data_IF_161979887406
#
_entry.id   IF_161979887406
#
_cell.length_a   1.000
_cell.length_b   1.000
_cell.length_c   1.000
_cell.angle_alpha   90.00
_cell.angle_beta   90.00
_cell.angle_gamma   90.00
#
_symmetry.space_group_name_H-M   'P 1'
#
loop_
_entity.id
_entity.type
_entity.pdbx_description
1 polymer ?
#
# COMPACT_ATOMS: atom_id res chain seq x y z
N UNK A 1 -33.01 -6.31 -17.11
CA UNK A 1 -32.21 -5.32 -16.66
C UNK A 1 -30.81 -5.29 -16.79
N UNK A 2 -29.69 -4.71 -17.31
CA UNK A 2 -28.59 -4.88 -17.95
C UNK A 2 -28.02 -5.06 -16.60
N UNK A 3 -26.68 -5.26 -17.18
CA UNK A 3 -25.74 -5.31 -15.75
C UNK A 3 -25.20 -3.87 -15.27
N UNK A 4 -25.34 -2.73 -16.19
CA UNK A 4 -24.70 -1.74 -16.14
C UNK A 4 -26.08 -0.81 -15.40
N UNK A 5 -27.37 -1.06 -15.82
CA UNK A 5 -28.21 -0.52 -15.17
C UNK A 5 -28.28 -0.43 -13.10
N UNK A 6 -27.65 -2.19 -13.07
CA UNK A 6 -27.65 -2.80 -11.47
C UNK A 6 -26.78 -2.09 -11.17
N UNK A 7 -25.67 -1.95 -11.99
CA UNK A 7 -24.32 -1.37 -11.57
C UNK A 7 -24.34 0.56 -10.47
N UNK A 8 -25.56 0.92 -12.13
CA UNK A 8 -25.44 2.37 -11.11
C UNK A 8 -26.70 2.53 -10.17
N UNK A 9 -27.77 1.55 -9.91
CA UNK A 9 -28.30 1.72 -8.67
C UNK A 9 -27.67 1.65 -7.67
N UNK A 10 -26.73 0.24 -7.20
CA UNK A 10 -25.69 -0.11 -6.04
C UNK A 10 -24.74 1.24 -5.83
N UNK A 11 -24.54 1.88 -6.97
CA UNK A 11 -23.92 3.29 -7.02
C UNK A 11 -24.76 4.28 -6.01
N UNK A 12 -25.69 4.19 -6.59
CA UNK A 12 -26.73 5.69 -5.72
C UNK A 12 -26.88 4.98 -4.54
N UNK A 13 -27.14 4.27 -4.16
CA UNK A 13 -27.69 3.88 -2.81
C UNK A 13 -26.44 3.76 -2.05
N UNK A 14 -25.21 3.69 -2.73
CA UNK A 14 -23.85 3.83 -1.25
C UNK A 14 -23.69 5.16 -1.54
N UNK A 15 -23.95 6.22 -2.15
CA UNK A 15 -23.58 7.17 -2.38
C UNK A 15 -24.33 8.32 -1.51
N UNK A 16 -26.11 7.74 -0.99
CA UNK A 16 -27.07 8.35 -0.51
C UNK A 16 -26.34 7.85 1.06
N UNK A 17 -25.77 7.14 1.75
CA UNK A 17 -25.52 6.82 3.22
C UNK A 17 -24.39 7.64 3.17
N UNK A 18 -24.61 7.82 4.44
CA UNK A 18 -24.21 9.24 5.33
C UNK A 18 -22.89 8.57 5.77
N UNK A 19 -22.98 7.56 6.46
CA UNK A 19 -21.48 6.43 6.60
C UNK A 19 -20.65 6.10 5.54
N UNK A 20 -21.06 5.70 4.35
CA UNK A 20 -20.04 5.60 3.35
C UNK A 20 -19.58 7.19 2.75
N UNK A 21 -20.21 8.08 3.11
CA UNK A 21 -19.51 9.45 2.72
C UNK A 21 -18.23 9.31 3.85
N UNK A 22 -18.62 9.16 5.21
CA UNK A 22 -17.67 9.59 6.06
C UNK A 22 -16.73 8.31 6.10
N UNK A 23 -16.91 7.23 5.33
CA UNK A 23 -15.53 6.52 5.08
C UNK A 23 -14.85 6.82 4.17
N UNK A 24 -15.51 7.44 2.83
CA UNK A 24 -14.89 8.10 2.20
C UNK A 24 -14.19 9.30 2.30
N UNK A 25 -14.42 10.23 3.12
CA UNK A 25 -13.45 11.30 3.67
C UNK A 25 -12.32 10.56 4.01
N UNK A 26 -12.33 9.91 5.06
CA UNK A 26 -11.76 8.94 5.91
C UNK A 26 -10.23 8.75 4.83
N UNK A 27 -10.68 7.88 4.24
CA UNK A 27 -9.96 6.73 2.78
C UNK A 27 -9.29 8.64 2.50
N UNK A 28 -9.67 9.25 1.90
CA UNK A 28 -9.27 10.35 1.15
C UNK A 28 -8.35 10.94 2.39
N UNK A 29 -8.31 11.23 3.67
CA UNK A 29 -7.42 11.71 4.39
C UNK A 29 -6.11 10.66 5.38
N UNK A 30 -6.48 9.68 5.06
CA UNK A 30 -5.77 8.50 5.26
C UNK A 30 -4.65 8.49 4.21
N UNK A 31 -5.07 8.37 3.05
CA UNK A 31 -4.01 8.22 1.82
C UNK A 31 -3.29 9.97 1.40
N UNK A 32 -3.87 10.75 1.85
CA UNK A 32 -3.15 12.06 1.78
C UNK A 32 -2.07 12.28 2.80
N UNK A 33 -2.62 11.78 3.93
CA UNK A 33 -1.53 12.35 5.31
C UNK A 33 -0.27 10.62 5.12
N UNK A 34 -0.49 9.75 4.05
CA UNK A 34 0.35 8.86 3.78
C UNK A 34 1.96 9.30 2.99
N UNK A 35 0.86 9.77 2.18
CA UNK A 35 1.23 10.54 0.51
C UNK A 35 2.65 11.84 0.97
N UNK A 36 2.14 12.64 1.84
CA UNK A 36 2.32 14.03 2.08
C UNK A 36 3.84 14.20 2.20
N UNK A 37 3.84 13.47 3.70
CA UNK A 37 5.02 13.29 4.43
C UNK A 37 5.81 12.60 3.49
N UNK A 38 5.40 11.03 3.26
CA UNK A 38 6.73 10.54 2.63
C UNK A 38 6.88 11.29 1.30
N UNK A 39 6.24 11.88 0.49
CA UNK A 39 6.61 13.16 -0.96
C UNK A 39 7.45 14.38 -0.17
N UNK A 40 7.37 15.15 0.71
CA UNK A 40 8.26 16.24 1.77
C UNK A 40 9.04 15.57 1.23
N UNK A 41 9.63 14.10 1.95
CA UNK A 41 11.08 14.25 2.50
C UNK A 41 11.68 14.19 1.15
N UNK A 42 11.26 13.40 0.10
CA UNK A 42 11.93 13.23 -1.49
C UNK A 42 12.26 14.63 -1.47
N UNK A 43 11.44 16.05 -1.97
CA UNK A 43 11.43 16.89 -2.23
C UNK A 43 13.22 17.72 -1.33
N UNK A 44 13.27 17.77 0.04
CA UNK A 44 13.71 18.23 0.33
C UNK A 44 15.42 17.31 0.36
N UNK A 45 15.30 16.31 -0.30
CA UNK A 45 16.54 15.82 -0.76
C UNK A 45 17.25 14.91 0.31
N UNK A 46 16.02 14.13 1.53
CA UNK A 46 16.28 13.50 2.51
C UNK A 46 16.19 11.94 2.36
N UNK A 47 17.04 11.15 3.19
CA UNK A 47 16.59 9.55 2.85
C UNK A 47 15.40 9.26 2.98
N UNK A 48 14.65 8.48 2.75
CA UNK A 48 13.08 8.30 2.87
C UNK A 48 13.03 7.61 4.40
N UNK A 49 14.42 6.12 4.43
CA UNK A 49 14.24 5.78 5.86
C UNK A 49 15.47 5.46 5.91
N UNK A 50 16.04 5.42 6.91
CA UNK A 50 17.00 5.32 7.54
C UNK A 50 17.36 4.00 7.79
N UNK A 51 16.93 2.80 6.76
CA UNK A 51 17.51 1.35 6.69
C UNK A 51 18.72 1.82 5.91
N UNK A 52 19.55 0.04 6.38
CA UNK A 52 20.97 -0.36 6.32
C UNK A 52 21.01 -0.33 4.97
N UNK A 53 22.42 0.20 4.11
CA UNK A 53 22.34 0.34 2.55
C UNK A 53 22.48 -1.09 2.51
N UNK A 54 22.82 -2.31 3.12
CA UNK A 54 23.15 -3.77 2.35
C UNK A 54 21.47 -4.07 2.49
N UNK A 55 20.51 -4.07 2.93
CA UNK A 55 19.38 -4.51 3.54
C UNK A 55 18.49 -4.21 2.23
N UNK A 56 17.80 -5.49 1.60
CA UNK A 56 17.08 -5.15 0.36
C UNK A 56 16.38 -4.08 0.00
N UNK A 57 15.68 -3.45 0.92
CA UNK A 57 14.88 -2.52 0.46
C UNK A 57 15.83 -1.45 0.57
N UNK A 58 16.81 -0.93 1.50
CA UNK A 58 17.64 -0.18 1.97
C UNK A 58 18.72 0.35 0.49
N UNK A 59 19.15 -0.71 -0.09
CA UNK A 59 20.02 -0.66 -1.64
C UNK A 59 19.21 -0.22 -2.66
N UNK A 60 17.75 -0.83 -2.49
CA UNK A 60 16.62 0.22 -3.81
C UNK A 60 17.01 1.81 -3.47
N UNK A 61 16.32 1.96 -2.47
CA UNK A 61 16.05 3.31 -1.90
C UNK A 61 17.24 4.09 -1.81
N UNK A 62 18.58 4.04 -1.39
CA UNK A 62 20.04 4.69 -1.98
C UNK A 62 20.03 4.44 -3.41
N UNK A 63 19.76 3.50 -3.91
CA UNK A 63 20.35 3.91 -5.72
C UNK A 63 19.04 4.51 -5.92
N UNK A 64 17.87 4.55 -5.58
CA UNK A 64 16.76 5.84 -5.83
C UNK A 64 17.16 7.46 -5.51
N UNK A 65 17.32 7.01 -4.64
CA UNK A 65 17.92 8.47 -3.93
C UNK A 65 19.04 9.43 -4.61
N UNK A 66 20.47 8.46 -5.26
CA UNK A 66 21.10 8.52 -6.18
C UNK A 66 20.54 9.29 -7.20
N UNK A 67 19.48 9.14 -8.00
CA UNK A 67 18.94 9.51 -9.16
C UNK A 67 18.71 10.88 -9.00
N UNK A 68 19.16 11.83 -7.95
CA UNK A 68 18.34 12.78 -7.81
C UNK A 68 17.33 13.85 -8.43
N UNK A 69 17.42 14.22 -9.66
CA UNK A 69 15.97 14.64 -9.62
C UNK A 69 14.73 13.68 -9.87
N UNK A 70 15.35 12.69 -10.54
CA UNK A 70 14.23 11.22 -10.47
C UNK A 70 13.52 11.14 -9.18
N UNK A 71 14.02 10.98 -8.03
CA UNK A 71 13.71 10.95 -6.88
C UNK A 71 12.85 12.00 -6.15
N UNK A 72 13.17 13.14 -6.56
CA UNK A 72 12.83 14.37 -6.58
C UNK A 72 10.91 14.42 -7.04
N UNK A 73 10.90 14.12 -8.33
CA UNK A 73 9.78 13.96 -9.09
C UNK A 73 9.03 13.10 -8.78
N UNK A 74 9.51 12.03 -7.97
CA UNK A 74 8.41 10.84 -7.53
C UNK A 74 8.01 11.53 -6.25
N UNK A 75 8.52 12.28 -4.96
CA UNK A 75 8.16 13.52 -3.93
C UNK A 75 7.20 14.02 -4.41
N UNK A 76 7.24 14.79 -5.44
CA UNK A 76 6.28 15.91 -6.35
C UNK A 76 5.10 15.64 -6.42
N UNK A 77 5.02 14.23 -7.48
CA UNK A 77 4.03 13.30 -7.73
C UNK A 77 3.21 12.69 -6.68
N UNK A 78 3.97 12.37 -5.50
CA UNK A 78 3.32 11.42 -4.11
C UNK A 78 2.60 13.17 -3.24
N UNK A 79 3.15 13.96 -3.93
CA UNK A 79 2.38 15.44 -2.92
C UNK A 79 1.26 15.55 -3.76
N UNK A 80 1.43 15.75 -4.64
CA UNK A 80 -0.05 16.42 -5.84
C UNK A 80 -0.81 15.35 -5.66
N UNK A 81 -0.35 14.16 -5.82
CA UNK A 81 -1.44 13.25 -5.42
C UNK A 81 -2.54 13.12 -4.06
N UNK A 82 -1.36 13.51 -2.99
CA UNK A 82 -2.03 13.69 -1.96
C UNK A 82 -2.93 15.05 -1.70
N UNK A 83 -2.38 16.15 -2.17
CA UNK A 83 -3.23 17.54 -1.99
C UNK A 83 -4.48 17.20 -3.02
N UNK A 84 -4.34 16.99 -4.61
CA UNK A 84 -5.60 16.42 -5.28
C UNK A 84 -6.36 15.65 -4.91
N UNK A 85 -6.97 14.47 -3.98
CA UNK A 85 -7.12 13.48 -2.77
C UNK A 85 -8.01 14.41 -1.46
N UNK A 86 -7.19 15.31 -1.19
CA UNK A 86 -8.42 16.20 -0.46
C UNK A 86 -9.07 17.27 -1.03
N UNK A 87 -9.04 18.04 -2.17
CA UNK A 87 -9.80 18.53 -2.97
C UNK A 87 -11.26 17.75 -3.54
N UNK A 88 -12.33 17.61 -3.07
CA UNK A 88 -13.31 16.27 -3.72
C UNK A 88 -13.22 16.63 -4.49
N UNK A 89 -13.05 17.47 -5.87
CA UNK A 89 -13.62 17.65 -6.76
C UNK A 89 -12.88 17.21 -7.76
N UNK A 90 -11.13 17.16 -7.18
CA UNK A 90 -9.85 16.53 -8.53
C UNK A 90 -9.55 15.30 -7.63
N UNK A 91 -10.48 14.93 -6.61
CA UNK A 91 -10.47 13.47 -5.98
C UNK A 91 -9.76 12.40 -6.88
N UNK A 92 -10.49 12.30 -7.81
CA UNK A 92 -10.25 10.93 -9.15
C UNK A 92 -9.05 11.21 -9.76
N UNK A 93 -8.45 12.42 -10.38
CA UNK A 93 -7.21 12.43 -10.69
C UNK A 93 -6.69 12.75 -9.87
N UNK A 94 -6.59 13.03 -8.26
CA UNK A 94 -6.00 12.31 -7.48
C UNK A 94 -5.89 10.89 -7.24
N UNK A 95 -6.66 10.25 -7.19
CA UNK A 95 -6.60 8.15 -6.97
C UNK A 95 -5.84 7.53 -8.18
N UNK A 96 -6.30 8.42 -9.67
CA UNK A 96 -5.38 8.16 -10.80
C UNK A 96 -3.85 7.94 -10.66
N UNK A 97 -3.55 9.20 -10.49
CA UNK A 97 -1.95 9.37 -9.63
C UNK A 97 -1.24 8.86 -8.89
N UNK A 98 -2.38 8.46 -8.07
CA UNK A 98 -2.38 7.42 -6.57
C UNK A 98 -1.96 6.34 -7.19
N UNK A 99 -2.41 5.68 -7.22
CA UNK A 99 -2.78 3.93 -7.49
C UNK A 99 -1.52 3.55 -8.54
N UNK A 100 -1.24 3.80 -9.45
CA UNK A 100 0.02 3.16 -9.76
C UNK A 100 1.37 3.88 -9.17
N UNK A 101 1.44 4.91 -7.94
CA UNK A 101 2.51 4.93 -7.32
C UNK A 101 2.61 3.66 -6.24
N UNK A 102 1.33 4.15 -5.41
CA UNK A 102 1.06 2.62 -4.04
C UNK A 102 0.82 1.48 -4.86
N UNK A 103 0.25 1.33 -6.19
CA UNK A 103 0.77 -0.38 -6.48
C UNK A 103 1.90 -0.56 -6.75
N UNK A 104 2.81 0.17 -7.02
CA UNK A 104 4.39 -0.32 -7.14
C UNK A 104 5.10 -0.94 -5.88
N UNK A 105 5.24 0.56 -4.76
CA UNK A 105 5.37 0.29 -3.50
C UNK A 105 4.81 -0.64 -3.19
N UNK A 106 3.90 -0.95 -3.32
CA UNK A 106 2.99 -2.92 -2.82
C UNK A 106 3.80 -3.77 -3.20
N UNK A 107 4.00 -4.01 -4.73
CA UNK A 107 4.59 -4.73 -5.40
C UNK A 107 5.80 -4.46 -5.03
N UNK A 108 6.75 -3.82 -4.72
CA UNK A 108 8.30 -3.65 -4.28
C UNK A 108 8.68 -4.34 -2.70
N UNK A 109 7.57 -3.76 -1.82
CA UNK A 109 7.43 -4.26 -0.36
C UNK A 109 7.59 -5.61 -0.17
N UNK A 110 6.65 -6.50 -1.29
CA UNK A 110 6.36 -7.62 -0.88
C UNK A 110 7.37 -8.14 -1.56
N UNK A 111 8.20 -8.29 -2.87
CA UNK A 111 9.31 -7.98 -3.51
C UNK A 111 10.75 -8.82 -2.70
N UNK A 112 10.70 -7.65 -1.56
CA UNK A 112 11.77 -7.59 -0.84
C UNK A 112 11.84 -7.33 0.38
N UNK A 113 10.47 -7.96 0.89
CA UNK A 113 9.79 -8.79 2.47
C UNK A 113 9.90 -7.77 3.05
N UNK A 114 9.69 -6.10 3.37
CA UNK A 114 9.86 -5.29 3.64
C UNK A 114 8.79 -4.58 4.72
N UNK A 115 8.89 -5.11 5.97
CA UNK A 115 8.09 -4.92 6.82
C UNK A 115 7.38 -3.22 7.35
N UNK A 116 8.24 -2.47 7.06
CA UNK A 116 7.83 -0.88 7.47
C UNK A 116 6.48 -0.64 6.20
N UNK A 117 6.15 -1.57 5.40
CA UNK A 117 5.17 -1.39 4.43
C UNK A 117 4.25 -2.30 3.87
N UNK A 118 4.91 -3.68 4.27
CA UNK A 118 4.04 -5.08 4.19
C UNK A 118 2.84 -5.09 4.05
N UNK A 119 2.01 -4.24 5.72
CA UNK A 119 0.54 -4.46 5.85
C UNK A 119 -0.16 -2.97 5.19
N UNK A 120 0.71 -1.85 5.43
CA UNK A 120 -0.04 -0.47 4.95
C UNK A 120 -0.10 -0.21 3.40
N UNK A 121 0.81 -1.16 2.47
CA UNK A 121 0.54 -0.65 1.31
C UNK A 121 -0.30 -1.18 0.57
N UNK A 122 -0.70 -2.42 1.05
CA UNK A 122 -2.07 -3.50 -0.03
C UNK A 122 -3.07 -2.73 0.86
N UNK A 123 -3.24 -2.20 2.10
CA UNK A 123 -4.39 -1.76 2.98
C UNK A 123 -4.56 -0.45 1.85
N UNK A 124 -3.71 0.33 1.47
CA UNK A 124 -3.73 1.91 1.01
C UNK A 124 -4.18 1.26 -1.05
N UNK A 125 -3.79 0.35 -1.50
CA UNK A 125 -4.06 -0.27 -2.80
C UNK A 125 -6.01 -0.30 -2.87
N UNK A 126 -6.18 -1.10 -1.68
CA UNK A 126 -7.41 -1.32 -1.26
C UNK A 126 -7.94 -0.37 -1.20
N UNK A 127 -8.31 0.85 -0.90
CA UNK A 127 -8.42 1.91 -0.35
C UNK A 127 -8.50 3.12 -1.33
N UNK A 128 -7.51 3.04 -2.62
CA UNK A 128 -7.26 3.76 -3.87
C UNK A 128 -8.95 2.85 -4.98
N UNK A 129 -8.56 1.45 -4.64
CA UNK A 129 -9.62 0.70 -5.68
C UNK A 129 -11.07 1.03 -5.03
N UNK A 130 -11.42 1.42 -3.44
CA UNK A 130 -12.18 1.92 -3.41
C UNK A 130 -13.34 2.72 -3.95
N UNK A 131 -11.59 4.21 -3.53
CA UNK A 131 -12.27 5.69 -4.05
C UNK A 131 -12.21 5.56 -5.54
N UNK A 132 -11.74 4.82 -6.70
CA UNK A 132 -11.98 4.63 -7.75
C UNK A 132 -13.52 4.07 -8.15
N UNK A 133 -13.97 3.30 -7.42
CA UNK A 133 -15.66 2.78 -7.32
C UNK A 133 -16.18 3.48 -6.62
N UNK A 134 -15.98 4.40 -5.66
CA UNK A 134 -16.71 5.66 -5.29
C UNK A 134 -16.77 6.81 -6.48
N UNK A 135 -15.98 7.17 -6.96
CA UNK A 135 -16.00 7.75 -8.08
C UNK A 135 -15.97 7.51 -9.28
N UNK A 136 -16.84 6.09 -9.28
CA UNK A 136 -17.35 5.86 -10.87
C UNK A 136 -18.09 6.52 -11.74
N UNK A 137 -19.50 7.61 -10.70
CA UNK A 137 -19.95 8.38 -11.92
C UNK A 137 -18.72 9.27 -12.95
N UNK A 138 -17.79 9.73 -12.07
CA UNK A 138 -16.71 10.28 -12.91
C UNK A 138 -15.95 9.61 -13.62
N UNK A 139 -15.64 8.74 -13.85
CA UNK A 139 -14.72 7.23 -14.11
C UNK A 139 -15.62 7.37 -15.42
N UNK A 140 -17.05 6.78 -15.38
CA UNK A 140 -17.81 6.70 -16.39
C UNK A 140 -18.00 8.04 -17.37
N UNK A 141 -17.82 8.99 -17.40
CA UNK A 141 -17.90 10.02 -17.95
C UNK A 141 -16.49 10.08 -19.21
N UNK A 142 -14.86 9.55 -18.29
CA UNK A 142 -14.08 9.43 -18.94
C UNK A 142 -13.64 8.36 -20.00
N UNK A 143 -14.60 7.09 -19.49
CA UNK A 143 -14.43 5.71 -20.53
C UNK A 143 -15.51 5.94 -21.35
N UNK A 144 -15.30 5.42 -22.53
CA UNK A 144 -15.81 5.76 -23.81
C UNK A 144 -17.25 4.80 -23.99
N UNK A 145 -17.58 3.99 -23.00
CA UNK A 145 -18.12 2.85 -23.14
C UNK A 145 -19.98 3.29 -23.00
N UNK A 146 -20.03 4.41 -21.76
CA UNK A 146 -21.28 4.34 -21.77
C UNK A 146 -21.68 6.30 -20.95
N UNK A 147 -21.51 7.00 -22.02
CA UNK A 147 -21.90 8.29 -21.47
C UNK A 147 -23.30 8.78 -20.27
N UNK A 148 -24.13 8.25 -19.88
CA UNK A 148 -24.98 8.49 -19.40
C UNK A 148 -24.64 9.12 -17.78
N UNK A 149 -25.33 10.59 -17.59
CA UNK A 149 -25.51 11.07 -16.06
C UNK A 149 -25.66 10.44 -15.41
N UNK A 150 -25.33 9.66 -14.12
CA UNK A 150 -25.92 9.22 -13.40
C UNK A 150 -26.69 10.31 -12.08
N UNK A 151 -27.91 10.10 -12.10
CA UNK A 151 -28.13 11.72 -11.20
C UNK A 151 -27.48 11.54 -10.17
N UNK A 152 -27.67 12.50 -9.16
CA UNK A 152 -26.94 12.43 -8.15
C UNK A 152 -28.22 12.13 -7.05
N UNK A 153 -28.26 11.34 -5.82
CA UNK A 153 -28.66 10.97 -4.76
C UNK A 153 -29.48 12.57 -4.39
N UNK A 154 -30.68 12.46 -4.05
CA UNK A 154 -31.48 13.57 -3.76
C UNK A 154 -31.64 13.42 -2.09
N UNK A 155 -31.76 12.03 -1.54
CA UNK A 155 -32.12 11.99 -0.42
C UNK A 155 -30.85 11.13 0.16
N UNK A 156 -30.82 11.56 1.61
CA UNK A 156 -29.53 10.52 2.42
C UNK A 156 -30.32 9.90 3.26
N UNK A 157 -29.49 8.69 3.70
CA UNK A 157 -29.53 7.91 4.42
C UNK A 157 -28.80 7.81 5.34
N UNK A 158 -28.95 7.47 6.77
CA UNK A 158 -28.51 7.35 8.37
C UNK A 158 -28.08 5.57 8.60
N UNK A 159 -28.96 4.54 7.25
CA UNK A 159 -28.57 3.60 8.41
C UNK A 159 -27.31 2.74 7.97
N UNK A 160 -26.55 1.86 9.53
CA UNK A 160 -24.92 2.60 9.48
C UNK A 160 -24.95 0.93 8.65
N UNK A 161 -24.49 0.88 7.58
CA UNK A 161 -24.26 -0.42 6.54
C UNK A 161 -23.47 -1.39 6.97
N UNK A 162 -23.75 -2.53 8.32
CA UNK A 162 -23.02 -3.54 8.60
C UNK A 162 -22.06 -4.49 7.61
N UNK A 163 -22.93 -4.74 6.86
CA UNK A 163 -22.08 -5.90 5.96
C UNK A 163 -21.02 -4.98 5.49
N UNK A 164 -20.95 -4.21 5.20
CA UNK A 164 -20.47 -3.30 4.52
C UNK A 164 -18.73 -3.12 5.35
N UNK A 165 -18.57 -2.83 6.50
CA UNK A 165 -17.68 -2.33 7.69
C UNK A 165 -17.48 -3.81 7.94
N UNK A 166 -18.07 -5.17 8.16
CA UNK A 166 -17.87 -6.46 8.52
C UNK A 166 -17.03 -6.84 7.43
N UNK A 167 -17.46 -6.62 6.06
CA UNK A 167 -16.52 -7.05 5.09
C UNK A 167 -14.77 -6.20 4.90
N UNK A 168 -14.92 -5.28 5.45
CA UNK A 168 -13.87 -4.35 5.31
C UNK A 168 -13.38 -4.57 6.54
N UNK A 169 -13.44 -5.17 7.91
CA UNK A 169 -12.89 -5.58 8.94
C UNK A 169 -12.10 -7.20 8.54
N UNK A 170 -12.71 -7.65 7.55
CA UNK A 170 -12.52 -9.48 7.43
C UNK A 170 -11.45 -8.92 6.48
N UNK A 171 -11.72 -8.14 5.36
CA UNK A 171 -10.36 -8.00 4.35
C UNK A 171 -9.22 -7.45 5.41
N UNK A 172 -8.93 -6.24 6.15
CA UNK A 172 -8.05 -6.50 7.48
C UNK A 172 -7.60 -7.38 7.96
N UNK A 173 -7.70 -8.77 8.38
CA UNK A 173 -7.88 -9.61 8.74
C UNK A 173 -7.03 -10.41 7.62
N UNK A 174 -7.51 -10.73 6.88
CA UNK A 174 -7.19 -11.32 5.79
C UNK A 174 -5.93 -10.66 4.94
N UNK A 175 -5.83 -9.47 4.97
CA UNK A 175 -4.63 -9.09 4.61
C UNK A 175 -3.20 -9.44 5.71
N UNK A 176 -3.64 -9.06 7.07
CA UNK A 176 -2.80 -9.45 8.07
C UNK A 176 -2.40 -10.42 8.09
N UNK A 177 -3.58 -11.73 7.79
CA UNK A 177 -3.15 -13.27 7.86
C UNK A 177 -1.89 -13.65 6.86
N UNK A 178 -2.47 -12.63 5.94
CA UNK A 178 -1.69 -13.29 4.51
C UNK A 178 0.04 -12.46 5.24
N UNK A 179 -0.16 -11.08 5.09
CA UNK A 179 1.33 -10.86 5.28
C UNK A 179 2.12 -11.69 6.78
N UNK A 180 1.12 -11.96 7.60
CA UNK A 180 2.00 -12.83 8.54
C UNK A 180 2.44 -14.43 8.33
N UNK A 181 1.46 -15.10 7.07
CA UNK A 181 2.02 -16.59 7.14
C UNK A 181 2.87 -16.64 5.25
N UNK A 182 2.71 -15.42 4.83
CA UNK A 182 3.01 -15.35 3.37
C UNK A 182 4.46 -15.83 3.17
N UNK A 183 5.32 -15.73 4.18
CA UNK A 183 6.16 -15.77 4.52
C UNK A 183 7.09 -16.13 5.26
N UNK A 184 7.97 -18.02 4.90
CA UNK A 184 9.09 -18.36 5.83
C UNK A 184 9.89 -17.33 6.71
N UNK A 185 10.62 -16.61 6.32
CA UNK A 185 11.74 -15.78 6.70
C UNK A 185 11.66 -14.68 6.32
N UNK A 186 12.27 -13.37 7.06
CA UNK A 186 11.94 -11.68 7.09
C UNK A 186 13.37 -11.66 7.44
N UNK A 187 14.13 -10.43 6.59
CA UNK A 187 15.10 -9.73 7.04
C UNK A 187 15.02 -8.81 8.27
N UNK A 188 13.78 -8.33 8.58
CA UNK A 188 13.66 -7.06 9.46
C UNK A 188 14.17 -5.74 8.77
N UNK A 189 13.68 -4.65 9.60
CA UNK A 189 14.32 -3.43 9.44
C UNK A 189 15.77 -3.15 10.10
N UNK A 190 16.33 -4.13 11.13
CA UNK A 190 17.19 -3.95 11.60
C UNK A 190 17.76 -5.35 11.83
N UNK A 191 19.38 -5.41 11.87
CA UNK A 191 20.15 -6.76 12.54
C UNK A 191 20.10 -6.83 14.12
N UNK A 192 19.21 -6.24 14.83
CA UNK A 192 19.24 -6.77 15.93
C UNK A 192 17.59 -7.13 16.20
N UNK A 193 16.73 -6.55 15.71
CA UNK A 193 15.22 -7.31 15.53
C UNK A 193 15.19 -8.69 14.66
N UNK A 194 16.47 -8.62 13.87
CA UNK A 194 16.60 -10.18 13.17
C UNK A 194 16.88 -11.48 14.19
N UNK A 195 18.28 -11.09 14.84
CA UNK A 195 18.76 -11.46 15.34
C UNK A 195 18.11 -11.79 16.83
N UNK A 196 17.28 -10.77 17.43
CA UNK A 196 16.39 -11.04 18.26
C UNK A 196 15.57 -12.41 18.42
N UNK A 197 15.28 -12.99 16.91
CA UNK A 197 14.31 -14.11 16.34
C UNK A 197 14.92 -15.43 16.94
N UNK A 198 15.94 -15.38 17.25
CA UNK A 198 16.84 -16.89 17.62
C UNK A 198 16.84 -17.64 18.89
N UNK A 199 16.12 -16.71 19.74
CA UNK A 199 15.90 -16.81 21.00
C UNK A 199 14.45 -17.98 21.02
N UNK A 200 13.63 -18.09 19.64
CA UNK A 200 12.58 -18.41 19.39
C UNK A 200 12.58 -19.55 18.49
N UNK A 201 13.31 -19.61 17.62
CA UNK A 201 13.96 -20.11 16.21
C UNK A 201 14.20 -21.81 16.37
N UNK A 202 13.80 -22.79 16.17
CA UNK A 202 14.38 -23.89 16.19
C UNK A 202 15.83 -24.32 15.50
N UNK A 203 16.41 -23.42 14.84
CA UNK A 203 17.58 -22.81 13.89
C UNK A 203 18.10 -22.03 13.81
N UNK A 204 18.75 -21.72 15.15
CA UNK A 204 19.17 -20.34 15.93
C UNK A 204 20.50 -19.97 14.65
N UNK A 205 21.24 -20.94 14.73
CA UNK A 205 22.86 -20.61 13.62
C UNK A 205 22.24 -20.47 12.10
N UNK A 206 21.38 -21.26 11.47
CA UNK A 206 20.98 -20.98 10.12
C UNK A 206 20.30 -19.39 10.14
N UNK A 207 19.52 -19.06 11.02
CA UNK A 207 19.03 -17.69 11.32
C UNK A 207 19.91 -16.45 11.44
N UNK A 208 20.90 -16.77 12.06
CA UNK A 208 22.08 -15.81 12.40
C UNK A 208 22.85 -15.65 11.21
N UNK A 209 23.18 -16.80 10.03
CA UNK A 209 23.70 -16.73 8.95
C UNK A 209 23.25 -16.00 7.98
N UNK A 210 21.42 -15.81 8.34
CA UNK A 210 20.98 -15.23 6.96
C UNK A 210 20.67 -13.62 7.91
N UNK A 211 20.58 -13.82 8.64
CA UNK A 211 20.80 -12.48 9.38
C UNK A 211 22.06 -11.65 8.98
N UNK A 212 23.03 -12.26 8.73
CA UNK A 212 24.51 -11.38 8.17
C UNK A 212 24.50 -11.33 6.73
N UNK A 213 24.04 -12.45 6.60
CA UNK A 213 23.93 -11.99 4.49
C UNK A 213 23.36 -11.03 4.41
N UNK A 214 22.36 -10.64 4.92
CA UNK A 214 21.43 -9.48 4.63
C UNK A 214 21.91 -8.46 4.94
N UNK A 215 22.12 -8.21 6.35
CA UNK A 215 22.80 -6.68 6.98
C UNK A 215 23.97 -6.41 6.63
N UNK A 216 24.95 -7.27 7.06
CA UNK A 216 26.62 -7.11 6.50
C UNK A 216 26.77 -7.55 5.60
N UNK A 217 26.72 -8.56 4.47
CA UNK A 217 27.10 -8.83 3.40
C UNK A 217 26.30 -8.26 1.97
N UNK A 218 25.20 -7.35 2.63
CA UNK A 218 24.56 -7.05 1.08
C UNK A 218 24.30 -7.94 0.43
N UNK A 219 24.03 -9.09 0.43
CA UNK A 219 23.88 -10.13 -0.41
C UNK A 219 22.17 -10.05 -0.96
N UNK A 220 21.89 -10.46 -2.28
CA UNK A 220 20.37 -10.92 -2.93
C UNK A 220 19.79 -11.67 -1.84
N UNK A 221 18.61 -10.82 -1.84
CA UNK A 221 17.44 -11.65 0.25
C UNK A 221 17.27 -12.93 -0.61
N UNK A 222 17.19 -13.47 -1.95
CA UNK A 222 16.79 -14.97 -2.55
C UNK A 222 17.71 -15.18 -2.44
N UNK A 223 19.10 -15.70 -2.48
CA UNK A 223 20.28 -16.52 -2.59
C UNK A 223 20.14 -16.46 -0.75
N UNK A 224 20.15 -15.81 0.57
CA UNK A 224 20.32 -15.42 1.54
C UNK A 224 18.91 -16.42 1.84
N UNK A 225 17.38 -16.49 1.17
CA UNK A 225 16.58 -17.48 1.79
C UNK A 225 17.27 -18.74 1.37
N UNK A 226 18.11 -18.96 0.29
CA UNK A 226 18.53 -20.28 -0.46
C UNK A 226 19.44 -20.86 0.48
N UNK A 227 20.46 -20.07 0.85
CA UNK A 227 21.19 -20.71 1.56
C UNK A 227 20.54 -20.82 3.35
N UNK A 228 19.47 -19.93 3.41
CA UNK A 228 18.65 -20.59 4.70
C UNK A 228 18.18 -21.76 4.90
N UNK A 229 17.34 -22.44 3.71
CA UNK A 229 16.36 -23.07 3.74
C UNK A 229 17.63 -24.15 3.70
N UNK A 230 18.71 -24.19 2.60
CA UNK A 230 19.75 -25.31 3.04
C UNK A 230 20.67 -25.85 4.21
N UNK A 231 20.37 -24.71 4.71
CA UNK A 231 21.74 -24.85 6.27
C UNK A 231 20.10 -25.52 7.30
N UNK A 232 18.97 -25.37 6.96
CA UNK A 232 17.54 -25.84 8.12
C UNK A 232 17.60 -27.45 7.25
N UNK A 233 17.87 -27.64 6.45
CA UNK A 233 18.38 -28.79 5.59
C UNK A 233 18.85 -29.91 6.24
N UNK A 234 20.12 -29.87 6.67
CA UNK A 234 21.02 -30.02 7.23
C UNK A 234 20.99 -30.70 8.68
N UNK A 235 20.69 -30.49 9.04
CA UNK A 235 19.45 -30.74 10.25
C UNK A 235 18.49 -31.70 10.85
#
# INVERSE_FOLDING_TARGET
MGISTKLDHIHQDVKSNRWMRYFTTFNRLALAAGFIPAGYVKIIGERFTDLHNNQPMGHFLEALHQTGYYYTLIGIAQMLAGLLLLIPRTALIGVLIYFPIILNICLLSFSVRFEGSLLTAPLMVISCVYLLCWDYDKLKLILPFNQHLIPKPKVITNKFPLAFFSMVFLIILAVGFTVTHLYTIMPRNTIKDCNARTKRSEHPDALLKFCDCVHNKGIPLAKCVDDYNKEKAKR
#
